data_IF_250359572813
#
_entry.id   IF_250359572813
#
_cell.length_a   1.000
_cell.length_b   1.000
_cell.length_c   1.000
_cell.angle_alpha   90.00
_cell.angle_beta   90.00
_cell.angle_gamma   90.00
#
_symmetry.space_group_name_H-M   'P 1'
#
loop_
_entity.id
_entity.type
_entity.pdbx_description
1 polymer ?
#
# COMPACT_ATOMS: atom_id res chain seq x y z
N UNK A 1 8.48 -5.31 -7.32
CA UNK A 1 7.77 -4.10 -7.47
C UNK A 1 7.27 -3.90 -8.48
N UNK A 2 7.61 -4.31 -10.29
CA UNK A 2 6.91 -3.91 -11.38
C UNK A 2 6.15 -5.75 -11.45
N UNK A 3 6.90 -6.26 -11.21
CA UNK A 3 5.64 -8.23 -11.43
C UNK A 3 4.43 -7.86 -11.01
N UNK A 4 4.28 -7.37 -9.50
CA UNK A 4 3.38 -7.25 -8.59
C UNK A 4 2.56 -6.40 -9.32
N UNK A 5 2.91 -5.05 -9.67
CA UNK A 5 1.83 -3.82 -10.50
C UNK A 5 1.06 -4.73 -11.75
N UNK A 6 2.09 -5.74 -12.17
CA UNK A 6 1.61 -6.07 -13.85
C UNK A 6 0.27 -6.91 -13.19
N UNK A 7 1.08 -7.98 -12.29
CA UNK A 7 -0.32 -9.10 -11.76
C UNK A 7 -1.06 -8.57 -10.91
N UNK A 8 -1.50 -7.66 -10.37
CA UNK A 8 -2.18 -6.83 -10.11
C UNK A 8 -3.28 -5.74 -11.49
N UNK A 9 -2.93 -5.49 -12.24
CA UNK A 9 -3.43 -4.87 -12.97
C UNK A 9 -3.89 -3.63 -12.63
N UNK A 10 -2.87 -2.54 -12.38
CA UNK A 10 -3.28 -1.88 -11.56
C UNK A 10 -4.33 -1.04 -12.75
N UNK A 11 -5.29 -0.49 -12.56
CA UNK A 11 -6.26 -0.18 -13.20
C UNK A 11 -6.72 1.89 -12.37
N UNK A 12 -6.18 2.25 -11.21
CA UNK A 12 -6.69 3.24 -10.40
C UNK A 12 -5.83 3.72 -9.44
N UNK A 13 -6.03 4.11 -8.75
CA UNK A 13 -5.08 5.29 -7.89
C UNK A 13 -5.30 4.16 -6.21
N UNK A 14 -6.49 3.78 -5.72
CA UNK A 14 -6.23 2.42 -5.22
C UNK A 14 -5.04 1.11 -5.19
N UNK A 15 -4.95 1.43 -6.39
CA UNK A 15 -4.41 0.01 -6.56
C UNK A 15 -3.13 0.58 -6.59
N UNK A 16 -2.39 1.58 -6.30
CA UNK A 16 -1.00 2.19 -6.09
C UNK A 16 -1.19 2.12 -4.69
N UNK A 17 -2.42 2.31 -4.06
CA UNK A 17 -1.90 2.26 -2.79
C UNK A 17 -2.02 1.13 -2.05
N UNK A 18 -2.99 0.09 -2.22
CA UNK A 18 -3.07 -1.02 -2.46
C UNK A 18 -1.38 -2.07 -2.30
N UNK A 19 -0.73 -1.31 -3.72
CA UNK A 19 0.29 -2.04 -3.75
C UNK A 19 1.28 -1.77 -2.96
N UNK A 20 1.73 -0.33 -2.01
CA UNK A 20 2.81 0.16 -1.77
C UNK A 20 2.01 -0.70 -0.12
N UNK A 21 1.24 -1.15 -0.09
CA UNK A 21 0.62 -1.56 1.25
C UNK A 21 1.19 -3.67 1.02
N UNK A 22 1.14 -4.21 0.13
CA UNK A 22 1.13 -5.35 -0.01
C UNK A 22 2.83 -5.48 -0.77
N UNK A 23 4.04 -4.78 -1.14
CA UNK A 23 5.13 -4.98 -1.40
C UNK A 23 5.86 -5.06 -0.20
N UNK A 24 5.55 -6.04 0.63
CA UNK A 24 6.66 -6.20 1.78
C UNK A 24 6.81 -7.64 2.24
N UNK A 25 7.88 -8.01 2.83
CA UNK A 25 8.14 -9.70 3.10
C UNK A 25 7.03 -10.38 3.79
N UNK A 26 5.71 -9.53 4.92
CA UNK A 26 5.26 -10.09 5.45
C UNK A 26 4.01 -10.51 4.74
N UNK A 27 3.56 -9.73 3.91
CA UNK A 27 2.34 -9.69 3.33
C UNK A 27 2.84 -11.05 1.86
N UNK A 28 3.56 -10.69 1.79
CA UNK A 28 4.17 -11.46 0.37
C UNK A 28 4.30 -13.03 0.62
N UNK A 29 4.82 -13.37 2.03
CA UNK A 29 4.62 -14.49 2.61
C UNK A 29 3.46 -15.38 3.06
N UNK A 30 2.66 -14.48 3.13
CA UNK A 30 1.65 -14.76 4.23
C UNK A 30 0.26 -14.94 3.27
N UNK A 31 0.12 -15.00 1.90
CA UNK A 31 -0.49 -15.40 0.90
C UNK A 31 -1.74 -14.40 0.49
N UNK A 32 -1.85 -13.17 0.87
CA UNK A 32 -2.41 -11.88 1.36
C UNK A 32 -2.06 -11.79 0.38
N UNK A 33 -1.27 -11.58 -0.37
CA UNK A 33 -0.86 -10.86 -1.87
C UNK A 33 -1.74 -11.71 -3.18
N UNK A 34 -1.67 -12.91 -3.06
CA UNK A 34 -2.27 -14.09 -3.62
C UNK A 34 -4.03 -13.73 -3.83
N UNK A 35 -4.29 -13.54 -2.34
CA UNK A 35 -5.68 -13.32 -2.38
C UNK A 35 -5.83 -12.21 -2.75
N UNK A 36 -5.56 -11.24 -2.58
CA UNK A 36 -5.80 -9.73 -3.51
C UNK A 36 -5.92 -9.78 -4.79
N UNK A 37 -5.31 -10.87 -5.34
CA UNK A 37 -5.11 -10.31 -6.64
C UNK A 37 -6.40 -10.91 -7.37
N UNK A 38 -6.30 -12.63 -6.77
CA UNK A 38 -7.30 -13.72 -7.01
C UNK A 38 -8.88 -13.27 -7.22
N UNK A 39 -9.14 -12.04 -5.80
CA UNK A 39 -10.56 -11.61 -5.69
C UNK A 39 -10.62 -10.20 -6.71
N UNK A 40 -9.31 -9.66 -6.98
CA UNK A 40 -9.55 -8.79 -7.68
C UNK A 40 -9.87 -8.81 -9.16
N UNK A 41 -9.45 -10.39 -9.72
CA UNK A 41 -9.85 -10.76 -11.05
C UNK A 41 -10.95 -11.04 -11.13
N UNK A 42 -11.31 -11.73 -9.98
CA UNK A 42 -12.83 -12.78 -10.02
C UNK A 42 -13.40 -12.15 -8.45
N UNK A 43 -14.45 -11.54 -8.96
CA UNK A 43 -15.09 -10.84 -7.89
C UNK A 43 -16.02 -11.99 -7.16
N UNK A 44 -16.38 -13.05 -7.72
CA UNK A 44 -17.31 -14.12 -7.37
C UNK A 44 -16.41 -14.68 -6.11
N UNK A 45 -15.35 -14.82 -6.12
CA UNK A 45 -14.14 -15.10 -4.85
C UNK A 45 -14.38 -14.34 -3.85
N UNK A 46 -14.89 -12.97 -3.83
CA UNK A 46 -14.92 -12.58 -2.47
C UNK A 46 -15.88 -12.63 -1.77
N UNK A 47 -15.46 -13.55 -0.36
CA UNK A 47 -16.46 -13.65 1.08
C UNK A 47 -16.56 -12.65 1.80
N UNK A 48 -17.58 -12.18 2.73
CA UNK A 48 -17.40 -11.34 3.77
C UNK A 48 -18.12 -12.16 4.78
N UNK A 49 -17.23 -12.49 5.77
CA UNK A 49 -18.00 -13.46 7.36
C UNK A 49 -19.08 -12.70 8.02
N UNK A 50 -19.30 -11.46 7.49
CA UNK A 50 -20.40 -10.89 8.45
C UNK A 50 -21.06 -9.68 7.12
N UNK A 51 -22.02 -9.28 7.12
CA UNK A 51 -22.15 -8.19 5.76
C UNK A 51 -22.01 -6.80 6.31
N UNK A 52 -21.70 -6.66 7.55
CA UNK A 52 -20.94 -5.13 8.05
C UNK A 52 -19.54 -5.08 7.72
N UNK A 53 -18.96 -6.54 7.29
CA UNK A 53 -17.63 -5.98 6.71
C UNK A 53 -17.60 -5.62 4.79
N UNK A 54 -18.43 -5.84 4.30
CA UNK A 54 -18.78 -5.73 2.90
C UNK A 54 -18.19 -4.03 2.58
N UNK A 55 -19.06 -3.01 3.85
CA UNK A 55 -18.77 -1.89 3.64
C UNK A 55 -17.28 -1.00 3.76
N UNK A 56 -16.75 -2.11 4.80
CA UNK A 56 -15.22 -1.71 5.21
C UNK A 56 -14.12 -2.03 4.17
N UNK A 57 -14.56 -3.64 3.63
CA UNK A 57 -13.39 -4.33 3.15
C UNK A 57 -13.70 -4.56 0.91
N UNK A 58 -14.27 -4.14 1.24
CA UNK A 58 -15.02 -3.57 -0.26
C UNK A 58 -13.81 -3.31 -1.40
N UNK A 59 -13.28 -1.85 -1.01
CA UNK A 59 -12.00 -1.24 -1.68
C UNK A 59 -10.92 -1.99 -2.10
N UNK A 60 -10.70 -2.90 -1.19
CA UNK A 60 -9.74 -4.04 -0.96
C UNK A 60 -9.68 -5.88 -0.96
N UNK A 61 -11.15 -6.07 -1.98
CA UNK A 61 -11.69 -6.80 -2.56
C UNK A 61 -11.78 -7.82 -1.10
N UNK A 62 -12.08 -7.77 -0.36
CA UNK A 62 -12.63 -8.55 1.27
C UNK A 62 -11.33 -8.64 1.89
N UNK A 63 -10.21 -8.25 1.87
CA UNK A 63 -8.88 -8.47 2.31
C UNK A 63 -8.58 -7.54 3.42
N UNK A 64 -8.50 -7.89 4.67
CA UNK A 64 -8.05 -6.68 5.58
C UNK A 64 -6.23 -6.73 5.61
N UNK A 65 -6.53 -5.38 4.98
CA UNK A 65 -4.76 -4.56 4.50
C UNK A 65 -4.19 -3.27 5.60
N UNK A 66 -5.62 -2.96 5.85
CA UNK A 66 -4.95 -1.18 6.46
C UNK A 66 -5.27 -1.38 8.05
N UNK A 67 -4.50 -0.83 8.71
CA UNK A 67 -4.82 -0.97 10.44
C UNK A 67 -6.06 -0.03 10.49
N UNK A 68 -6.52 0.88 9.27
CA UNK A 68 -7.90 1.73 9.69
C UNK A 68 -9.19 0.71 9.66
N UNK A 69 -9.00 -0.81 8.61
CA UNK A 69 -10.24 -0.93 8.45
C UNK A 69 -10.26 -2.28 9.85
N UNK A 70 -9.21 -2.40 10.46
CA UNK A 70 -9.31 -3.27 11.52
C UNK A 70 -9.87 -2.45 12.91
N UNK A 71 -9.65 -0.90 12.85
CA UNK A 71 -10.35 -0.03 13.62
C UNK A 71 -11.95 0.00 13.38
N UNK A 72 -11.95 -0.19 12.15
CA UNK A 72 -13.58 0.36 11.54
C UNK A 72 -14.00 -1.26 11.89
N UNK A 73 -13.47 -2.30 11.95
CA UNK A 73 -14.44 -3.18 11.94
C UNK A 73 -14.68 -3.69 13.42
N UNK A 74 -13.50 -2.71 14.16
CA UNK A 74 -14.00 -3.16 16.08
C UNK A 74 -14.84 -2.07 16.41
N UNK A 75 -14.89 -1.13 15.82
CA UNK A 75 -16.13 -0.06 16.16
C UNK A 75 -17.45 -0.48 15.42
N UNK A 76 -17.62 -0.58 14.46
CA UNK A 76 -18.83 -1.53 13.77
C UNK A 76 -19.56 -2.74 13.79
N UNK A 77 -18.83 -3.67 14.09
CA UNK A 77 -18.69 -4.91 14.67
C UNK A 77 -19.07 -5.34 16.29
N UNK A 78 -18.70 -4.66 17.21
CA UNK A 78 -18.03 -4.89 18.29
C UNK A 78 -18.21 -3.49 19.33
N UNK A 79 -18.98 -2.72 18.66
CA UNK A 79 -19.28 -1.31 19.38
C UNK A 79 -17.52 -0.03 19.86
N UNK A 80 -16.66 -0.79 19.74
CA UNK A 80 -15.49 -0.20 20.30
C UNK A 80 -15.66 1.43 20.17
N UNK A 81 -15.36 2.56 20.97
CA UNK A 81 -14.82 3.41 20.66
C UNK A 81 -13.81 3.55 19.63
N UNK A 82 -13.86 4.91 18.75
CA UNK A 82 -12.20 5.13 17.95
C UNK A 82 -11.15 5.06 19.14
N UNK A 83 -11.07 5.45 20.34
CA UNK A 83 -9.96 5.34 21.30
C UNK A 83 -9.38 3.98 21.34
N UNK A 84 -10.97 3.13 21.74
CA UNK A 84 -10.83 2.07 22.18
C UNK A 84 -9.98 1.30 20.97
N UNK A 85 -10.51 1.18 19.54
CA UNK A 85 -9.94 0.92 18.49
C UNK A 85 -8.44 0.69 17.91
N UNK A 86 -8.36 2.00 18.37
CA UNK A 86 -6.77 2.60 18.18
C UNK A 86 -6.12 1.85 19.29
N UNK A 87 -6.68 1.55 20.87
CA UNK A 87 -5.88 1.10 21.34
C UNK A 87 -5.48 -0.67 21.10
N UNK A 88 -6.56 -1.36 20.59
CA UNK A 88 -6.55 -2.55 19.95
C UNK A 88 -5.60 -2.56 18.91
N UNK A 89 -5.16 -1.40 18.26
CA UNK A 89 -4.16 -1.34 16.93
C UNK A 89 -2.75 -1.73 17.45
N UNK A 90 -2.71 -0.96 18.30
CA UNK A 90 -1.84 -0.37 19.35
C UNK A 90 -0.83 -1.74 19.91
N UNK A 91 -2.05 -2.43 20.20
CA UNK A 91 -1.54 -3.51 20.66
C UNK A 91 -1.32 -4.54 19.89
N UNK A 92 -1.99 -4.64 18.76
CA UNK A 92 -1.70 -5.94 17.98
C UNK A 92 -0.33 -5.23 17.24
N UNK A 93 0.46 -4.14 16.92
CA UNK A 93 1.60 -3.82 16.82
C UNK A 93 2.35 -4.02 17.45
N UNK A 94 2.22 -4.30 19.02
CA UNK A 94 3.68 -4.64 20.00
C UNK A 94 3.38 -6.01 20.09
N UNK A 95 2.46 -6.96 19.54
CA UNK A 95 2.31 -8.42 19.68
C UNK A 95 2.07 -8.71 21.12
N UNK A 96 1.85 -7.33 22.23
CA UNK A 96 1.31 -8.01 23.43
C UNK A 96 0.14 -9.17 24.05
N UNK A 97 0.45 -10.54 24.19
CA UNK A 97 -0.63 -11.47 24.14
C UNK A 97 -2.00 -11.01 25.02
N UNK A 98 -1.12 -10.74 26.25
CA UNK A 98 -2.00 -10.72 27.35
C UNK A 98 -3.08 -9.30 26.79
N UNK A 99 -2.81 -8.17 26.74
CA UNK A 99 -3.83 -6.83 25.78
C UNK A 99 -4.73 -8.16 24.74
N UNK A 100 -4.11 -8.82 23.68
CA UNK A 100 -4.43 -8.99 22.63
C UNK A 100 -6.23 -9.77 23.53
N UNK A 101 -5.67 -10.89 24.25
CA UNK A 101 -6.38 -11.48 25.24
C UNK A 101 -7.97 -10.85 25.79
N UNK A 102 -7.58 -9.73 26.13
CA UNK A 102 -8.66 -8.79 26.91
C UNK A 102 -9.17 -8.14 25.94
N UNK A 103 -8.65 -7.28 24.51
CA UNK A 103 -9.48 -7.49 23.30
C UNK A 103 -10.44 -8.27 23.05
N UNK A 104 -10.31 -9.51 22.77
CA UNK A 104 -10.58 -10.64 22.21
C UNK A 104 -12.02 -10.91 22.59
N UNK A 105 -12.27 -11.18 24.37
CA UNK A 105 -13.43 -11.03 24.87
C UNK A 105 -14.06 -10.17 25.19
N UNK A 106 -13.65 -8.81 24.88
CA UNK A 106 -14.64 -7.77 24.48
C UNK A 106 -15.04 -7.35 23.23
N UNK A 107 -13.95 -7.54 22.21
CA UNK A 107 -14.79 -7.55 20.84
C UNK A 107 -15.70 -8.73 20.99
N UNK A 108 -15.91 -10.11 21.04
CA UNK A 108 -16.57 -11.10 20.85
C UNK A 108 -17.97 -10.66 22.22
N UNK A 109 -17.44 -10.32 23.19
CA UNK A 109 -19.20 -9.65 23.74
C UNK A 109 -19.73 -8.57 22.74
N UNK A 110 -18.85 -7.33 22.69
CA UNK A 110 -19.50 -6.15 21.89
C UNK A 110 -20.12 -6.65 20.49
N UNK A 111 -19.83 -7.77 19.60
CA UNK A 111 -20.50 -8.03 18.33
C UNK A 111 -21.87 -8.92 18.79
N UNK A 112 -21.75 -10.23 19.67
CA UNK A 112 -22.40 -10.43 20.52
C UNK A 112 -23.99 -9.82 20.36
N UNK A 113 -23.99 -8.40 21.45
CA UNK A 113 -24.70 -7.45 21.65
C UNK A 113 -25.31 -6.97 20.02
N UNK A 114 -24.31 -6.40 19.06
CA UNK A 114 -24.53 -6.31 18.01
C UNK A 114 -25.56 -7.57 16.64
N UNK A 115 -25.94 -8.62 17.86
CA UNK A 115 -26.42 -9.61 17.14
C UNK A 115 -26.08 -10.32 15.85
N UNK A 116 -24.31 -10.49 16.43
CA UNK A 116 -23.34 -11.41 15.52
C UNK A 116 -22.93 -12.31 16.28
N UNK A 117 -23.34 -13.66 15.53
CA UNK A 117 -22.92 -14.61 16.17
C UNK A 117 -21.75 -15.15 16.81
N UNK A 118 -21.63 -15.71 17.67
CA UNK A 118 -19.85 -15.92 18.63
C UNK A 118 -19.15 -16.32 17.55
N UNK A 119 -19.37 -17.28 16.70
CA UNK A 119 -18.21 -18.15 15.63
C UNK A 119 -17.95 -17.27 15.07
N UNK A 120 -18.70 -16.51 14.60
CA UNK A 120 -18.32 -15.32 13.63
C UNK A 120 -17.74 -14.54 13.88
N UNK A 121 -17.72 -13.83 15.21
CA UNK A 121 -16.80 -13.25 16.14
C UNK A 121 -15.74 -13.17 16.03
N UNK A 122 -15.46 -14.80 16.94
CA UNK A 122 -14.41 -15.62 16.77
C UNK A 122 -13.67 -15.62 15.35
N UNK A 123 -14.04 -15.81 14.84
CA UNK A 123 -13.23 -16.18 13.15
C UNK A 123 -12.32 -14.81 12.81
N UNK A 124 -13.68 -13.65 12.66
CA UNK A 124 -13.09 -12.55 12.57
C UNK A 124 -12.14 -11.81 13.50
N UNK A 125 -12.13 -12.04 14.81
CA UNK A 125 -10.88 -11.55 15.35
C UNK A 125 -9.65 -12.61 15.40
N UNK A 126 -9.55 -14.30 14.85
CA UNK A 126 -8.72 -14.18 14.43
C UNK A 126 -8.24 -13.92 13.12
N UNK A 127 -9.06 -13.58 12.25
CA UNK A 127 -8.14 -12.72 11.25
C UNK A 127 -7.79 -11.38 11.35
N UNK A 128 -8.40 -10.61 12.11
CA UNK A 128 -7.74 -9.45 12.96
C UNK A 128 -5.91 -9.83 13.44
N UNK A 129 -6.27 -11.08 14.37
CA UNK A 129 -4.90 -10.82 14.99
C UNK A 129 -3.94 -11.60 14.43
N UNK A 130 -4.60 -12.29 13.45
CA UNK A 130 -3.24 -13.02 11.92
C UNK A 130 -2.52 -11.62 11.42
N UNK A 131 -3.37 -10.82 11.01
CA UNK A 131 -3.08 -9.42 10.72
C UNK A 131 -2.14 -8.85 11.07
N UNK A 132 -2.37 -8.74 12.73
CA UNK A 132 -1.59 -7.68 13.54
C UNK A 132 -0.02 -7.68 13.42
N UNK A 133 -0.06 -8.68 12.63
CA UNK A 133 2.10 -8.93 11.91
C UNK A 133 1.97 -8.10 11.06
N UNK A 134 1.28 -7.50 9.99
CA UNK A 134 1.27 -7.09 8.55
C UNK A 134 0.62 -6.13 8.60
N UNK A 135 -0.41 -5.37 9.23
CA UNK A 135 -1.30 -4.14 9.22
C UNK A 135 -0.52 -2.74 9.04
N UNK A 136 -0.84 -2.15 7.95
CA UNK A 136 -0.24 -0.87 7.19
C UNK A 136 -1.09 0.15 7.60
N UNK A 137 -0.63 1.35 8.04
CA UNK A 137 -1.11 2.62 7.84
C UNK A 137 -1.60 2.91 6.32
N UNK A 138 -3.12 2.81 6.44
CA UNK A 138 -3.10 3.71 4.73
C UNK A 138 -3.21 5.16 4.57
N UNK A 139 -2.93 5.94 5.53
CA UNK A 139 -2.09 7.20 4.91
C UNK A 139 -1.53 7.50 4.31
N UNK A 140 0.07 6.76 4.88
CA UNK A 140 1.48 6.75 4.89
C UNK A 140 1.25 6.40 3.27
N UNK A 141 0.26 5.34 3.13
CA UNK A 141 0.44 4.70 1.77
C UNK A 141 -0.05 5.31 0.64
N UNK A 142 -1.03 6.07 1.14
CA UNK A 142 -1.60 7.35 -0.19
C UNK A 142 -0.89 7.99 -0.21
N UNK A 143 -0.14 8.42 0.98
CA UNK A 143 0.82 9.80 0.91
C UNK A 143 2.21 9.32 -0.19
N UNK A 144 2.54 7.79 -0.21
CA UNK A 144 3.61 7.69 -1.40
C UNK A 144 2.87 7.36 -2.70
N UNK A 145 1.50 6.44 -2.31
CA UNK A 145 0.71 6.30 -3.86
C UNK A 145 1.15 7.91 -4.49
N UNK A 146 0.91 8.81 -4.29
CA UNK A 146 0.53 10.26 -4.58
C UNK A 146 1.81 10.76 -5.06
N UNK A 147 3.04 10.36 -4.67
CA UNK A 147 4.49 10.60 -5.29
C UNK A 147 4.56 10.00 -6.06
N UNK A 148 4.35 8.50 -6.10
CA UNK A 148 4.66 8.08 -7.24
C UNK A 148 3.92 7.46 -8.25
N UNK A 149 2.50 8.58 -8.59
CA UNK A 149 1.91 8.79 -9.53
C UNK A 149 2.08 10.00 -10.13
N UNK A 150 2.68 11.14 -9.27
CA UNK A 150 2.77 12.07 -9.76
C UNK A 150 4.39 11.80 -10.68
N UNK A 151 5.40 10.97 -9.79
CA UNK A 151 7.07 10.91 -10.89
C UNK A 151 6.80 9.85 -11.85
N UNK A 152 5.38 9.09 -11.61
CA UNK A 152 5.21 8.26 -13.02
C UNK A 152 4.66 8.90 -14.05
N UNK A 153 3.86 9.91 -14.03
CA UNK A 153 2.71 10.69 -14.50
C UNK A 153 3.88 11.53 -15.47
N UNK A 154 5.12 12.64 -14.65
CA UNK A 154 5.85 13.19 -15.57
C UNK A 154 6.85 12.46 -16.11
N UNK A 155 7.71 11.22 -15.75
CA UNK A 155 8.28 10.23 -16.51
C UNK A 155 7.43 10.00 -18.26
N UNK A 156 6.55 9.60 -18.10
CA UNK A 156 5.74 8.90 -18.99
C UNK A 156 5.24 10.08 -20.15
N UNK A 157 5.42 11.56 -19.52
CA UNK A 157 4.48 12.41 -20.26
C UNK A 157 5.51 13.69 -20.77
N UNK A 158 6.31 13.70 -20.20
CA UNK A 158 7.52 14.97 -19.86
C UNK A 158 8.85 14.24 -19.12
N UNK A 159 9.59 13.05 -20.22
CA UNK A 159 10.23 11.88 -20.02
C UNK A 159 11.84 12.49 -19.70
N UNK A 160 11.86 14.00 -20.82
CA UNK A 160 13.41 14.68 -20.57
C UNK A 160 13.33 15.72 -19.71
N UNK A 161 12.23 16.28 -19.66
CA UNK A 161 12.58 17.07 -18.53
C UNK A 161 12.55 16.44 -17.11
N UNK A 162 11.77 15.08 -16.87
CA UNK A 162 11.64 14.67 -15.48
C UNK A 162 13.18 13.72 -15.67
N UNK A 163 13.98 13.76 -16.41
CA UNK A 163 15.11 12.78 -16.77
C UNK A 163 16.25 13.83 -16.23
N UNK A 164 15.84 14.73 -17.10
CA UNK A 164 17.44 16.41 -16.68
C UNK A 164 17.22 16.69 -15.10
N UNK A 165 15.71 16.59 -14.16
CA UNK A 165 15.79 16.90 -13.15
C UNK A 165 16.23 15.92 -12.06
N UNK A 166 16.17 14.63 -12.75
CA UNK A 166 17.17 13.44 -11.89
C UNK A 166 18.77 13.13 -12.32
N UNK A 167 18.93 13.67 -13.25
CA UNK A 167 20.61 13.64 -13.25
C UNK A 167 20.94 14.86 -12.50
N UNK A 168 20.34 15.92 -12.32
CA UNK A 168 20.60 17.46 -11.44
C UNK A 168 20.64 16.95 -10.07
N UNK A 169 19.48 16.21 -10.25
CA UNK A 169 19.29 15.84 -8.10
C UNK A 169 20.83 14.83 -7.97
N UNK A 170 21.29 14.19 -8.35
CA UNK A 170 22.21 13.24 -8.13
C UNK A 170 23.96 13.36 -9.11
N UNK A 171 24.00 15.06 -9.44
CA UNK A 171 25.38 15.33 -9.70
C UNK A 171 26.16 15.06 -8.51
N UNK A 172 27.49 14.18 -8.60
CA UNK A 172 28.29 13.62 -7.60
C UNK A 172 28.08 12.67 -6.82
N UNK A 173 26.82 12.11 -7.46
CA UNK A 173 26.72 10.30 -7.79
C UNK A 173 26.90 9.85 -9.01
N UNK A 174 28.30 9.33 -9.15
CA UNK A 174 28.57 9.01 -10.48
C UNK A 174 27.84 7.18 -11.50
N UNK A 175 27.45 6.67 -10.23
CA UNK A 175 26.64 5.55 -10.02
C UNK A 175 25.04 5.75 -10.51
N UNK A 176 24.84 6.97 -10.03
CA UNK A 176 23.29 6.75 -10.41
C UNK A 176 22.86 7.81 -11.80
N UNK A 177 24.14 8.36 -11.87
CA UNK A 177 24.36 9.42 -13.35
C UNK A 177 24.41 8.48 -13.92
N UNK A 178 25.43 7.29 -14.23
CA UNK A 178 25.32 6.39 -15.19
C UNK A 178 24.08 5.18 -15.51
N UNK A 179 23.55 5.23 -14.45
CA UNK A 179 22.04 4.54 -14.27
C UNK A 179 21.21 5.25 -15.58
N UNK A 180 21.00 6.95 -14.95
CA UNK A 180 19.74 7.19 -15.55
C UNK A 180 20.22 7.81 -17.09
N UNK A 181 21.45 7.69 -17.38
CA UNK A 181 22.20 7.88 -19.08
C UNK A 181 21.54 7.07 -19.58
N UNK A 182 21.81 5.87 -19.11
CA UNK A 182 20.99 4.02 -19.57
C UNK A 182 19.77 4.56 -19.30
N UNK A 183 18.95 4.79 -18.90
CA UNK A 183 17.45 5.10 -19.18
C UNK A 183 16.94 6.00 -20.01
N UNK A 184 17.97 7.35 -20.39
CA UNK A 184 17.73 8.43 -21.54
C UNK A 184 17.56 7.52 -22.62
N UNK A 185 18.44 6.65 -23.16
CA UNK A 185 18.54 5.32 -24.63
C UNK A 185 16.74 4.91 -24.14
N UNK A 186 16.00 4.66 -23.43
CA UNK A 186 14.99 4.33 -23.51
C UNK A 186 13.89 5.13 -23.90
N UNK A 187 14.10 6.53 -24.39
CA UNK A 187 13.39 7.67 -24.41
C UNK A 187 13.94 8.31 -25.84
N UNK A 188 14.95 7.70 -26.56
CA UNK A 188 15.50 8.53 -27.82
C UNK A 188 16.10 9.74 -27.04
N UNK A 189 16.63 9.96 -25.91
CA UNK A 189 17.50 10.95 -25.31
C UNK A 189 18.73 11.01 -25.26
N UNK A 190 19.17 11.79 -25.93
CA UNK A 190 20.91 11.82 -25.73
C UNK A 190 21.09 12.52 -25.19
N UNK A 191 22.22 12.18 -24.10
CA UNK A 191 23.11 12.96 -23.46
C UNK A 191 24.81 13.15 -23.98
N UNK A 192 24.83 14.70 -23.98
CA UNK A 192 25.85 15.36 -24.73
C UNK A 192 26.84 14.92 -23.90
N UNK A 193 28.65 14.81 -24.34
CA UNK A 193 29.41 15.10 -23.93
C UNK A 193 29.77 16.87 -23.47
N UNK A 194 29.99 16.67 -22.32
CA UNK A 194 30.01 18.43 -21.85
C UNK A 194 31.43 19.07 -22.38
N UNK A 195 30.64 20.26 -23.19
CA UNK A 195 31.34 21.16 -24.12
C UNK A 195 31.67 22.29 -23.19
N UNK A 196 33.29 23.02 -23.48
CA UNK A 196 33.57 23.97 -22.21
C UNK A 196 32.51 25.12 -23.13
N UNK A 197 32.36 25.48 -24.04
CA UNK A 197 31.53 26.62 -24.71
C UNK A 197 30.15 26.91 -24.06
N UNK A 198 29.45 25.76 -24.71
CA UNK A 198 27.80 25.42 -24.12
C UNK A 198 27.77 24.93 -22.87
N UNK A 199 28.59 24.00 -21.91
CA UNK A 199 27.75 23.53 -20.79
C UNK A 199 28.00 24.31 -19.42
N UNK A 200 27.37 24.52 -18.49
CA UNK A 200 27.41 24.91 -17.36
C UNK A 200 27.60 23.73 -16.21
N UNK A 201 27.60 23.71 -15.05
CA UNK A 201 27.59 23.05 -13.75
C UNK A 201 26.24 22.32 -13.76
N UNK A 202 25.26 22.14 -14.47
CA UNK A 202 24.03 21.33 -14.48
C UNK A 202 23.91 20.91 -15.76
N UNK A 203 22.97 20.02 -15.91
CA UNK A 203 21.95 19.11 -16.88
C UNK A 203 21.03 20.15 -18.22
N UNK A 204 21.60 20.91 -19.10
CA UNK A 204 20.41 21.33 -19.49
C UNK A 204 19.81 20.60 -20.70
N UNK A 205 18.40 20.62 -20.89
CA UNK A 205 17.21 20.65 -22.17
C UNK A 205 18.10 21.15 -23.41
N UNK A 206 19.07 21.06 -24.19
CA UNK A 206 19.19 21.38 -25.51
C UNK A 206 18.43 21.18 -26.53
N UNK A 207 18.16 22.09 -27.88
CA UNK A 207 17.30 22.15 -28.67
C UNK A 207 15.66 22.06 -28.69
N UNK A 208 14.82 22.04 -29.38
CA UNK A 208 13.36 21.54 -29.73
C UNK A 208 13.24 20.47 -29.96
#
# INVERSE_FOLDING_TARGET
>A
MQSLLRDINVENFEDIIAVLALYRPGPMKSGMVKEYIERKKDPSKIKYDHPLLETILKPTYGVILYQEQVMQIANKLANFTMGEADHLRKAMGKKISSEMEKFREKFILGAKKNGVKEEIAEKIFAQISKFAGYGFNRSHSACYAFIAYQTAYLKSNFPLEFITSLLNSEIGNSDKIEEYIKECERYDIWVLPPDICESDGEFKIFGN
#
